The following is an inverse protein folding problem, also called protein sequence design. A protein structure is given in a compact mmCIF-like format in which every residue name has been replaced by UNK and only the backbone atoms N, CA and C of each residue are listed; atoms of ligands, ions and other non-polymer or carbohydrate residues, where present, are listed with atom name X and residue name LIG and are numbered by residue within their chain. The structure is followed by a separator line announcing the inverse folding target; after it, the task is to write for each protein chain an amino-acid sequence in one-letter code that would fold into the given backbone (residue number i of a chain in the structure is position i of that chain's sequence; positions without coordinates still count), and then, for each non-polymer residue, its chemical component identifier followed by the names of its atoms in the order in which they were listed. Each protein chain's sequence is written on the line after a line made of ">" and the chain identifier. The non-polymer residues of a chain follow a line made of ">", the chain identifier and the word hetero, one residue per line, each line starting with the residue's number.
data_IF_400044515960
#
_entry.id   IF_400044515960
#
_cell.length_a   1.000
_cell.length_b   1.000
_cell.length_c   1.000
_cell.angle_alpha   90.00
_cell.angle_beta   90.00
_cell.angle_gamma   90.00
#
_symmetry.space_group_name_H-M   'P 1'
#
loop_
_entity.id
_entity.type
_entity.pdbx_description
1 polymer ?
#
# COMPACT_ATOMS: atom_id res chain seq x y z
N UNK A 1 -9.40 -2.93 34.58
CA UNK A 1 -8.15 -1.99 34.75
C UNK A 1 -7.12 -2.99 33.79
N UNK A 2 -7.17 -4.22 34.03
CA UNK A 2 -6.05 -4.81 32.61
C UNK A 2 -6.51 -5.21 31.39
N UNK A 3 -7.63 -5.26 31.31
CA UNK A 3 -8.24 -5.12 30.25
C UNK A 3 -8.25 -3.70 29.22
N UNK A 4 -8.49 -2.77 30.19
CA UNK A 4 -8.11 -1.50 29.75
C UNK A 4 -6.49 -1.37 29.06
N UNK A 5 -5.30 -2.19 30.03
CA UNK A 5 -3.90 -1.86 29.93
C UNK A 5 -3.72 -2.50 28.37
N UNK A 6 -4.73 -3.97 28.21
CA UNK A 6 -4.21 -4.51 26.74
C UNK A 6 -5.01 -3.50 25.70
N UNK A 7 -6.01 -3.11 25.98
CA UNK A 7 -6.40 -2.16 24.57
C UNK A 7 -5.47 -0.75 24.04
N UNK A 8 -4.92 0.03 25.46
CA UNK A 8 -4.20 0.55 25.19
C UNK A 8 -3.13 0.51 24.47
N UNK A 9 -2.32 -0.75 24.83
CA UNK A 9 -1.00 -1.37 24.30
C UNK A 9 -1.20 -2.07 23.08
N UNK A 10 -2.65 -1.99 22.06
CA UNK A 10 -2.88 -2.13 20.92
C UNK A 10 -2.75 -0.76 20.06
N UNK A 11 -3.22 0.40 20.44
CA UNK A 11 -3.17 1.61 20.22
C UNK A 11 -1.71 2.03 19.22
N UNK A 12 -1.74 2.21 18.31
CA UNK A 12 -0.20 2.96 17.66
C UNK A 12 0.46 3.71 17.74
N UNK A 13 1.48 4.25 17.86
CA UNK A 13 1.92 5.84 18.05
C UNK A 13 1.34 6.10 17.11
N UNK A 14 0.20 7.15 17.30
CA UNK A 14 -0.63 7.98 16.67
C UNK A 14 0.31 9.75 16.36
N UNK A 15 0.88 9.82 17.09
CA UNK A 15 1.65 11.20 17.85
C UNK A 15 2.91 11.11 16.51
N UNK A 16 3.58 10.07 16.83
CA UNK A 16 4.62 9.82 15.56
C UNK A 16 3.87 9.99 14.21
N UNK A 17 3.01 9.11 13.74
CA UNK A 17 2.04 8.96 12.63
C UNK A 17 2.09 10.30 11.94
N UNK A 18 0.92 11.01 12.90
CA UNK A 18 0.74 12.52 12.78
C UNK A 18 2.04 13.53 12.46
N UNK A 19 3.33 13.13 12.83
CA UNK A 19 4.35 14.33 13.18
C UNK A 19 5.19 14.09 11.74
N UNK A 20 4.91 12.42 11.23
CA UNK A 20 5.43 12.36 9.86
C UNK A 20 4.66 12.54 8.97
N UNK A 21 2.94 12.69 8.34
CA UNK A 21 2.49 13.28 7.57
C UNK A 21 2.75 14.67 7.71
N UNK A 22 2.91 15.71 8.78
CA UNK A 22 2.64 17.07 8.93
C UNK A 22 4.41 17.54 8.03
N UNK A 23 5.28 16.60 8.83
CA UNK A 23 6.85 17.00 7.97
C UNK A 23 6.70 16.24 5.98
N UNK A 24 5.48 16.22 5.99
CA UNK A 24 5.77 15.73 4.76
C UNK A 24 6.06 13.93 4.37
N UNK A 25 7.18 13.79 5.54
CA UNK A 25 7.24 12.40 5.28
C UNK A 25 6.60 10.82 5.65
N UNK A 26 5.38 10.83 5.42
CA UNK A 26 4.08 9.80 5.77
C UNK A 26 4.90 8.94 5.02
N UNK A 27 4.35 7.96 4.71
CA UNK A 27 3.98 6.20 4.64
C UNK A 27 2.78 5.79 4.42
N UNK A 28 2.45 5.14 3.51
CA UNK A 28 0.84 4.34 3.78
C UNK A 28 0.63 3.55 5.16
N UNK A 29 1.54 3.07 5.85
CA UNK A 29 1.94 2.69 7.38
C UNK A 29 1.27 3.75 8.44
N UNK A 30 1.86 4.90 8.39
CA UNK A 30 1.64 5.81 8.88
C UNK A 30 0.27 6.50 9.17
N UNK A 31 -0.47 6.63 7.63
CA UNK A 31 -1.71 6.22 7.17
C UNK A 31 -3.05 5.19 8.45
N UNK A 32 -2.10 4.10 7.98
CA UNK A 32 -3.02 3.07 8.55
C UNK A 32 -2.49 2.90 10.08
N UNK A 33 -1.49 3.52 11.05
CA UNK A 33 -1.33 3.62 12.13
C UNK A 33 -2.28 4.52 12.62
N UNK A 34 -2.72 5.68 11.97
CA UNK A 34 -3.44 6.74 12.37
C UNK A 34 -4.90 6.18 12.54
N UNK A 35 -5.75 5.48 11.16
CA UNK A 35 -6.77 4.82 11.41
C UNK A 35 -7.05 3.51 12.52
N UNK A 36 -6.38 2.86 12.74
CA UNK A 36 -6.06 1.93 14.24
C UNK A 36 -6.13 2.99 15.32
N UNK A 37 -5.56 3.86 15.39
CA UNK A 37 -5.15 4.61 16.68
C UNK A 37 -6.69 5.25 16.64
N UNK A 38 -6.94 5.80 16.12
CA UNK A 38 -8.42 6.59 16.00
C UNK A 38 -9.42 6.12 16.29
N UNK A 39 -9.45 5.13 15.64
CA UNK A 39 -10.76 3.55 15.60
C UNK A 39 -10.46 3.17 17.32
N UNK A 40 -9.35 2.84 17.79
CA UNK A 40 -9.08 1.98 18.71
C UNK A 40 -9.76 3.25 19.85
N UNK A 41 -9.34 4.39 20.10
CA UNK A 41 -9.60 5.54 21.01
C UNK A 41 -10.94 5.69 21.31
N UNK A 42 -11.57 5.89 19.97
CA UNK A 42 -13.38 5.96 19.91
C UNK A 42 -13.77 4.50 20.71
N UNK A 43 -13.39 3.16 20.95
CA UNK A 43 -13.30 1.62 21.01
C UNK A 43 -13.18 1.98 22.99
N UNK A 44 -12.12 2.45 23.04
CA UNK A 44 -11.72 2.87 24.63
C UNK A 44 -12.74 3.88 25.35
N UNK A 45 -13.23 4.62 24.25
CA UNK A 45 -14.08 6.20 25.01
C UNK A 45 -15.67 5.27 25.28
N UNK A 46 -15.85 4.25 24.34
CA UNK A 46 -17.75 4.03 24.02
C UNK A 46 -17.41 2.74 25.61
N UNK A 47 -16.17 2.24 25.87
CA UNK A 47 -15.98 1.38 27.18
C UNK A 47 -15.82 2.00 28.10
N UNK A 48 -15.00 2.80 28.34
CA UNK A 48 -15.07 4.00 29.84
C UNK A 48 -16.26 4.41 30.08
N UNK A 49 -17.00 5.26 29.14
CA UNK A 49 -18.26 5.98 29.11
C UNK A 49 -19.16 4.86 29.59
N UNK A 50 -19.54 3.55 30.09
CA UNK A 50 -20.28 2.68 31.04
C UNK A 50 -20.30 2.47 32.39
N UNK A 51 -18.87 3.22 32.91
CA UNK A 51 -18.28 2.83 34.25
C UNK A 51 -18.31 4.36 35.06
N UNK A 52 -18.79 4.50 36.35
CA UNK A 52 -18.55 5.41 37.22
C UNK A 52 -16.83 5.99 37.29
N UNK A 53 -16.36 6.58 37.00
CA UNK A 53 -14.97 7.50 36.39
C UNK A 53 -15.17 8.63 37.38
N UNK A 54 -13.58 8.71 38.12
CA UNK A 54 -13.30 10.43 38.37
C UNK A 54 -13.33 10.85 37.03
N UNK A 55 -13.49 12.40 37.27
CA UNK A 55 -14.00 13.32 36.48
C UNK A 55 -12.79 13.53 35.46
N UNK A 56 -11.62 14.13 35.91
CA UNK A 56 -10.45 13.82 35.23
C UNK A 56 -10.80 12.61 33.79
N UNK A 57 -10.55 11.36 34.40
CA UNK A 57 -11.04 9.93 32.79
C UNK A 57 -12.25 10.75 32.35
N UNK A 58 -13.18 11.46 32.68
CA UNK A 58 -13.86 11.82 32.24
C UNK A 58 -13.62 12.49 31.56
N UNK A 59 -13.07 13.57 31.26
CA UNK A 59 -12.89 14.72 30.29
C UNK A 59 -12.07 14.50 29.19
N UNK A 60 -10.88 13.36 29.54
CA UNK A 60 -9.87 12.51 28.32
C UNK A 60 -11.20 11.73 27.38
N UNK A 61 -12.36 11.20 28.13
CA UNK A 61 -13.11 9.88 27.73
C UNK A 61 -13.88 11.18 26.31
N UNK A 62 -14.29 12.65 26.88
CA UNK A 62 -14.37 13.78 26.15
C UNK A 62 -13.83 14.04 24.63
N UNK A 63 -12.44 13.90 25.37
CA UNK A 63 -11.68 14.46 24.05
C UNK A 63 -11.43 12.87 22.71
N UNK A 64 -11.32 12.05 23.23
CA UNK A 64 -11.51 10.53 22.32
C UNK A 64 -12.51 10.46 21.30
N UNK A 65 -13.54 11.23 21.89
CA UNK A 65 -14.66 11.01 21.19
C UNK A 65 -15.00 12.14 20.22
N UNK A 66 -14.63 13.06 20.35
CA UNK A 66 -14.47 13.98 19.14
C UNK A 66 -12.95 13.80 18.39
N UNK A 67 -12.23 12.51 18.48
CA UNK A 67 -11.64 12.05 17.13
C UNK A 67 -11.89 11.76 16.12
N UNK A 68 -11.68 12.12 14.82
CA UNK A 68 -11.94 12.09 13.57
C UNK A 68 -12.37 10.65 13.26
N UNK A 69 -13.68 9.87 13.23
CA UNK A 69 -13.64 8.64 13.28
C UNK A 69 -13.90 8.55 11.82
N UNK A 70 -14.58 9.39 11.27
CA UNK A 70 -14.92 8.79 9.84
C UNK A 70 -14.20 8.75 8.78
N UNK A 71 -12.59 9.89 9.39
CA UNK A 71 -11.63 9.92 8.37
C UNK A 71 -11.18 8.56 8.79
N UNK A 72 -10.93 7.75 10.03
CA UNK A 72 -10.42 6.60 10.56
C UNK A 72 -10.99 5.29 9.41
N UNK A 73 -12.40 5.80 9.15
CA UNK A 73 -13.01 4.55 8.45
C UNK A 73 -12.88 4.89 6.89
N UNK A 74 -12.51 5.84 6.65
CA UNK A 74 -11.98 6.13 5.21
C UNK A 74 -10.74 5.34 4.94
N UNK A 75 -10.02 5.69 5.84
CA UNK A 75 -8.56 5.29 5.82
C UNK A 75 -8.77 3.75 5.85
N UNK A 76 -9.49 3.22 6.54
CA UNK A 76 -9.02 1.90 6.80
C UNK A 76 -9.86 0.94 5.64
N UNK A 77 -11.35 1.91 4.44
CA UNK A 77 -11.60 1.25 3.75
C UNK A 77 -10.66 1.61 2.34
N UNK A 78 -10.24 2.52 2.40
CA UNK A 78 -8.82 2.57 1.13
C UNK A 78 -7.88 2.01 1.12
N UNK A 79 -7.29 1.80 2.30
CA UNK A 79 -5.82 1.04 2.56
C UNK A 79 -6.28 -0.40 2.69
N UNK A 80 -5.41 -1.25 1.63
CA UNK A 80 -4.86 -2.47 1.44
C UNK A 80 -4.50 -2.94 2.56
N UNK A 81 -4.49 -4.53 2.62
CA UNK A 81 -4.00 -5.13 3.85
C UNK A 81 -2.52 -5.15 4.29
N UNK A 82 -1.89 -5.67 2.73
CA UNK A 82 0.09 -5.37 2.48
C UNK A 82 0.09 -3.86 2.23
N UNK A 83 0.46 -3.21 3.29
CA UNK A 83 1.04 -1.54 2.68
C UNK A 83 2.75 -1.81 2.50
N UNK A 84 3.39 -1.26 1.45
CA UNK A 84 4.34 -0.95 0.98
C UNK A 84 5.53 0.21 2.34
N UNK A 85 6.41 -0.09 2.01
CA UNK A 85 7.18 0.94 2.62
C UNK A 85 7.24 2.73 2.08
N UNK A 86 6.84 2.33 0.97
CA UNK A 86 6.79 4.45 0.59
C UNK A 86 5.31 4.42 -0.53
N UNK A 87 5.24 5.44 -0.28
CA UNK A 87 3.66 5.39 -1.21
C UNK A 87 4.08 5.46 -2.61
N UNK A 88 5.78 5.96 -3.38
CA UNK A 88 5.92 5.47 -4.69
C UNK A 88 6.16 4.18 -5.09
N UNK A 89 5.92 3.14 -4.15
CA UNK A 89 6.22 1.54 -4.61
C UNK A 89 4.78 1.38 -4.74
N UNK A 90 3.95 2.26 -4.64
CA UNK A 90 2.66 1.81 -5.29
C UNK A 90 1.67 0.45 -4.41
N UNK A 91 0.63 0.05 -4.74
CA UNK A 91 -0.24 -0.98 -4.19
C UNK A 91 -1.00 -1.06 -2.67
N UNK A 92 -0.77 0.45 -2.51
CA UNK A 92 -1.34 0.89 -0.72
C UNK A 92 -2.85 0.86 -1.07
N UNK A 93 -3.59 1.20 -1.95
CA UNK A 93 -4.70 1.19 -2.03
C UNK A 93 -5.47 0.11 -2.45
N UNK A 94 -6.89 -0.36 -1.25
CA UNK A 94 -7.11 -1.18 -1.54
C UNK A 94 -8.19 -1.70 -2.92
N UNK A 95 -8.38 -2.66 -3.65
CA UNK A 95 -9.48 -3.01 -4.62
C UNK A 95 -11.08 -2.64 -4.01
N UNK A 96 -11.26 -2.21 -5.26
CA UNK A 96 -12.93 -1.95 -4.98
C UNK A 96 -12.91 -0.57 -4.68
N UNK A 97 -11.92 0.43 -4.24
CA UNK A 97 -11.76 1.96 -3.75
C UNK A 97 -12.12 2.72 -4.73
N UNK A 98 -11.52 2.85 -5.49
CA UNK A 98 -11.33 3.57 -6.52
C UNK A 98 -11.59 2.55 -8.25
N UNK A 99 -12.85 3.12 -8.81
CA UNK A 99 -12.78 3.02 -9.52
C UNK A 99 -11.78 2.55 -11.23
N UNK A 100 -11.22 3.84 -11.02
CA UNK A 100 -10.40 4.41 -12.45
C UNK A 100 -8.85 3.54 -12.30
N UNK A 101 -8.54 3.12 -10.62
CA UNK A 101 -7.29 3.03 -10.10
C UNK A 101 -7.71 1.02 -10.55
N UNK A 102 -8.56 0.27 -10.54
CA UNK A 102 -9.00 -0.69 -10.58
C UNK A 102 -8.82 -1.27 -11.98
N UNK A 103 -9.26 -0.27 -12.76
CA UNK A 103 -9.52 -0.18 -14.46
C UNK A 103 -7.85 -0.17 -14.83
N UNK A 104 -7.59 0.45 -14.05
CA UNK A 104 -5.66 0.69 -14.60
C UNK A 104 -5.47 -0.40 -14.80
N UNK A 105 -5.42 -0.90 -13.02
CA UNK A 105 -4.65 -2.61 -12.95
C UNK A 105 -4.93 -3.39 -13.75
N UNK A 106 -5.86 -3.72 -13.94
CA UNK A 106 -6.66 -5.02 -14.46
C UNK A 106 -6.18 -4.82 -16.14
N UNK A 107 -6.06 -3.33 -16.71
CA UNK A 107 -5.64 -3.59 -17.87
C UNK A 107 -4.01 -3.79 -18.06
N UNK A 108 -3.40 -3.33 -16.93
CA UNK A 108 -2.06 -4.16 -16.82
C UNK A 108 -1.80 -5.37 -17.03
N UNK A 109 -2.61 -5.97 -15.88
CA UNK A 109 -2.49 -7.54 -15.77
C UNK A 109 -3.24 -8.63 -16.59
N UNK A 110 -4.12 -7.63 -17.27
CA UNK A 110 -5.14 -8.53 -18.51
C UNK A 110 -3.75 -8.16 -19.77
N UNK A 111 -3.37 -7.14 -19.82
CA UNK A 111 -1.83 -7.16 -20.92
C UNK A 111 -0.91 -7.66 -21.07
N UNK A 112 -0.45 -8.12 -19.35
CA UNK A 112 0.86 -9.30 -19.22
C UNK A 112 0.24 -10.57 -19.56
N UNK A 113 -1.09 -11.30 -19.16
CA UNK A 113 -1.66 -12.01 -19.53
C UNK A 113 -1.39 -12.77 -21.01
N UNK A 114 -1.99 -11.38 -21.68
CA UNK A 114 -1.23 -11.42 -23.25
C UNK A 114 -0.16 -11.82 -24.14
N UNK A 115 1.02 -10.98 -22.82
CA UNK A 115 2.40 -11.38 -23.23
C UNK A 115 2.65 -13.10 -23.34
N UNK A 116 2.10 -13.80 -21.87
CA UNK A 116 2.21 -14.96 -21.38
C UNK A 116 1.90 -15.81 -22.56
N UNK A 117 0.93 -15.53 -23.53
CA UNK A 117 0.08 -16.42 -24.65
C UNK A 117 1.18 -16.37 -25.76
N UNK A 118 1.91 -14.97 -25.87
CA UNK A 118 2.48 -14.53 -27.41
C UNK A 118 3.81 -15.70 -27.35
N UNK A 119 4.29 -16.12 -25.61
CA UNK A 119 5.40 -16.89 -25.99
C UNK A 119 5.28 -18.44 -26.56
N UNK A 120 3.56 -18.89 -26.10
CA UNK A 120 3.73 -20.18 -26.74
C UNK A 120 3.16 -19.95 -28.26
N UNK A 121 3.01 -18.97 -28.50
CA UNK A 121 3.34 -18.53 -30.44
C UNK A 121 4.12 -18.34 -30.98
N UNK A 122 5.19 -17.63 -30.66
CA UNK A 122 6.11 -17.53 -30.77
C UNK A 122 7.37 -18.78 -30.84
N UNK A 123 6.91 -19.45 -29.44
CA UNK A 123 7.35 -20.51 -29.91
C UNK A 123 7.04 -22.01 -30.83
N UNK A 124 5.99 -22.07 -30.90
CA UNK A 124 5.27 -22.79 -32.05
C UNK A 124 5.98 -22.19 -34.20
N UNK A 125 5.81 -20.75 -34.08
CA UNK A 125 6.11 -19.92 -35.56
C UNK A 125 7.36 -20.57 -35.63
N UNK A 126 8.16 -20.09 -34.43
CA UNK A 126 9.83 -20.39 -34.59
C UNK A 126 10.37 -21.82 -34.62
N UNK A 127 9.59 -22.72 -33.41
CA UNK A 127 9.93 -24.14 -33.84
C UNK A 127 10.94 -24.05 -32.51
N UNK A 128 11.03 -22.88 -31.98
CA UNK A 128 12.51 -22.77 -30.85
C UNK A 128 11.46 -23.45 -29.08
N UNK A 129 11.75 -24.11 -28.71
CA UNK A 129 11.08 -24.80 -27.49
C UNK A 129 11.81 -24.13 -26.44
N UNK A 130 13.04 -23.44 -26.55
CA UNK A 130 13.52 -22.17 -25.44
C UNK A 130 13.40 -21.32 -26.06
N UNK A 131 12.90 -20.52 -26.29
CA UNK A 131 12.62 -19.07 -26.60
C UNK A 131 11.63 -18.78 -25.53
N UNK A 132 11.73 -17.84 -24.59
CA UNK A 132 11.26 -17.08 -23.61
C UNK A 132 11.49 -15.49 -23.76
N UNK A 133 9.90 -15.17 -23.15
CA UNK A 133 9.96 -13.97 -23.28
C UNK A 133 10.18 -13.71 -22.03
N UNK A 134 11.04 -12.20 -21.51
CA UNK A 134 11.36 -11.86 -20.54
C UNK A 134 11.73 -10.20 -20.26
N UNK A 135 11.30 -9.44 -19.45
CA UNK A 135 11.84 -8.08 -19.00
C UNK A 135 13.08 -8.00 -17.89
N UNK A 136 13.45 -6.42 -18.56
CA UNK A 136 14.21 -5.73 -17.86
C UNK A 136 14.22 -4.04 -17.94
N UNK A 137 14.64 -3.56 -17.08
CA UNK A 137 14.03 -2.15 -16.95
C UNK A 137 14.95 -1.41 -18.24
N UNK A 138 15.58 -2.11 -19.02
CA UNK A 138 16.36 -1.04 -20.23
C UNK A 138 15.54 -1.72 -21.67
N UNK A 139 15.37 -3.12 -21.60
CA UNK A 139 14.94 -3.23 -22.87
C UNK A 139 12.79 -3.20 -23.00
N UNK A 140 12.69 -3.27 -21.71
CA UNK A 140 11.22 -3.63 -21.45
C UNK A 140 11.21 -5.20 -21.74
N UNK A 141 10.41 -5.52 -22.20
CA UNK A 141 9.80 -7.19 -22.88
C UNK A 141 11.08 -7.17 -24.00
N UNK A 142 11.21 -8.39 -23.88
CA UNK A 142 12.49 -8.96 -24.92
C UNK A 142 12.05 -10.63 -25.03
N UNK A 143 12.07 -11.29 -26.27
CA UNK A 143 12.22 -12.47 -26.70
C UNK A 143 13.78 -13.22 -26.59
N UNK A 144 14.01 -13.95 -25.55
CA UNK A 144 15.40 -14.43 -25.83
C UNK A 144 15.91 -15.96 -26.09
N UNK A 145 16.73 -16.14 -26.65
CA UNK A 145 17.05 -17.37 -27.39
C UNK A 145 18.49 -17.45 -27.50
N UNK A 146 19.05 -18.98 -27.25
CA UNK A 146 20.52 -19.68 -27.15
C UNK A 146 21.22 -18.87 -28.67
N UNK A 147 22.52 -18.24 -28.67
CA UNK A 147 22.66 -18.01 -29.60
C UNK A 147 23.01 -19.11 -30.97
N UNK A 148 23.15 -20.23 -30.51
CA UNK A 148 22.89 -21.53 -31.91
C UNK A 148 21.65 -21.58 -32.01
N UNK A 149 20.59 -21.06 -31.74
CA UNK A 149 19.52 -21.17 -32.30
C UNK A 149 18.82 -19.68 -32.89
N UNK A 150 19.66 -18.40 -33.24
CA UNK A 150 19.07 -17.23 -33.30
C UNK A 150 18.57 -17.17 -35.26
N UNK A 151 19.14 -18.06 -35.75
CA UNK A 151 18.96 -17.96 -37.16
C UNK A 151 17.38 -18.59 -37.57
N UNK A 152 16.96 -19.40 -36.59
CA UNK A 152 15.56 -19.93 -36.60
C UNK A 152 14.46 -18.86 -36.34
N UNK A 153 14.92 -18.08 -36.19
CA UNK A 153 14.38 -16.16 -35.65
C UNK A 153 14.00 -15.50 -36.73
N UNK A 154 15.20 -15.93 -37.99
CA UNK A 154 14.65 -14.94 -39.36
C UNK A 154 14.13 -16.15 -40.01
N UNK A 155 14.09 -17.37 -40.03
CA UNK A 155 13.21 -18.40 -40.45
C UNK A 155 11.72 -18.09 -40.75
N UNK A 156 11.38 -17.86 -39.47
CA UNK A 156 10.23 -17.74 -39.28
C UNK A 156 9.86 -16.52 -40.00
N UNK A 157 9.93 -15.61 -40.13
CA UNK A 157 9.95 -13.78 -40.79
C UNK A 157 8.57 -14.18 -42.13
N UNK A 158 8.19 -15.30 -42.15
CA UNK A 158 6.73 -15.67 -42.85
C UNK A 158 5.60 -14.60 -42.78
N UNK A 159 5.69 -14.82 -41.50
CA UNK A 159 4.52 -14.59 -40.34
C UNK A 159 4.78 -13.62 -39.78
N UNK A 160 5.75 -13.80 -38.87
CA UNK A 160 6.17 -12.70 -37.67
C UNK A 160 7.53 -12.03 -37.89
N UNK A 161 7.65 -10.44 -37.68
CA UNK A 161 8.93 -9.79 -37.91
C UNK A 161 9.60 -9.82 -36.64
N UNK A 162 10.63 -10.37 -36.31
CA UNK A 162 11.70 -10.16 -35.55
C UNK A 162 12.84 -9.38 -35.44
N UNK A 163 12.47 -8.03 -34.66
CA UNK A 163 13.63 -7.71 -34.22
C UNK A 163 14.79 -7.55 -33.40
N UNK A 164 15.84 -7.70 -34.22
CA UNK A 164 17.36 -8.07 -33.72
C UNK A 164 17.24 -6.71 -32.31
N UNK A 165 17.67 -6.99 -30.95
CA UNK A 165 17.47 -6.12 -30.06
C UNK A 165 19.02 -5.78 -28.87
N UNK A 166 19.54 -6.87 -29.10
CA UNK A 166 20.89 -7.12 -28.14
C UNK A 166 21.44 -8.52 -28.81
N UNK A 167 22.85 -8.73 -28.78
CA UNK A 167 23.98 -10.14 -28.35
C UNK A 167 24.31 -9.90 -27.02
N UNK A 168 24.20 -10.98 -26.44
CA UNK A 168 24.60 -11.71 -25.48
C UNK A 168 25.73 -12.73 -25.64
N UNK A 169 26.49 -12.91 -24.22
CA UNK A 169 27.55 -14.03 -24.40
C UNK A 169 26.30 -15.04 -24.09
N UNK A 170 26.16 -16.05 -25.18
CA UNK A 170 25.38 -17.60 -25.35
C UNK A 170 23.95 -16.96 -25.27
N UNK A 171 23.52 -16.07 -25.74
CA UNK A 171 22.24 -15.64 -25.95
C UNK A 171 21.97 -14.15 -26.82
N UNK A 172 21.10 -14.17 -27.80
CA UNK A 172 20.35 -13.18 -28.49
C UNK A 172 19.18 -12.49 -28.18
N UNK A 173 18.50 -11.15 -28.46
CA UNK A 173 17.41 -11.05 -27.85
C UNK A 173 16.83 -10.04 -28.53
N UNK A 174 15.80 -10.71 -29.50
CA UNK A 174 14.84 -10.32 -30.21
C UNK A 174 13.33 -9.32 -29.70
N UNK A 175 12.43 -8.69 -30.54
CA UNK A 175 11.50 -7.95 -29.69
C UNK A 175 10.29 -7.89 -31.43
N UNK A 176 9.22 -7.98 -30.74
CA UNK A 176 8.37 -7.61 -32.37
C UNK A 176 7.80 -6.31 -31.80
N UNK A 177 7.18 -5.60 -33.34
CA UNK A 177 6.04 -4.58 -33.18
C UNK A 177 5.01 -4.83 -32.16
N UNK A 178 4.18 -6.12 -32.16
CA UNK A 178 3.19 -6.02 -31.16
C UNK A 178 3.49 -6.38 -29.54
N UNK A 179 4.50 -7.15 -29.27
CA UNK A 179 5.41 -7.05 -28.17
C UNK A 179 5.98 -5.74 -27.39
N UNK A 180 6.19 -5.12 -28.15
CA UNK A 180 6.60 -3.32 -27.82
C UNK A 180 5.50 -2.62 -27.81
N UNK A 181 4.04 -2.85 -29.10
CA UNK A 181 2.96 -2.15 -28.44
C UNK A 181 2.50 -2.53 -27.09
N UNK A 182 2.40 -4.43 -26.77
CA UNK A 182 1.66 -4.38 -25.17
C UNK A 182 2.93 -3.83 -24.58
N UNK A 183 4.23 -3.81 -24.32
CA UNK A 183 4.77 -2.87 -23.11
C UNK A 183 4.93 -1.31 -23.09
N UNK A 184 4.28 -0.89 -24.23
CA UNK A 184 4.00 0.32 -24.12
C UNK A 184 2.44 0.31 -22.83
N UNK A 185 1.72 -0.37 -23.60
CA UNK A 185 0.03 -0.35 -23.15
C UNK A 185 0.12 -0.69 -21.20
N UNK A 186 1.45 -1.61 -21.33
CA UNK A 186 0.88 -1.98 -19.83
C UNK A 186 2.25 -0.63 -18.78
N UNK A 187 2.83 0.31 -19.46
CA UNK A 187 3.85 1.03 -19.07
C UNK A 187 3.09 2.12 -19.01
N UNK A 188 1.81 2.30 -19.99
CA UNK A 188 1.03 3.74 -19.39
C UNK A 188 0.01 3.14 -18.03
N UNK A 189 -0.51 2.30 -18.74
CA UNK A 189 -1.57 1.63 -17.52
C UNK A 189 -0.94 1.43 -15.83
N UNK A 190 0.27 1.10 -15.95
CA UNK A 190 1.44 1.22 -14.59
C UNK A 190 1.45 2.48 -13.90
N UNK A 191 2.01 3.20 -15.18
CA UNK A 191 2.10 4.98 -14.86
C UNK A 191 0.91 5.44 -14.14
N UNK A 192 -0.31 5.50 -15.30
CA UNK A 192 -1.42 5.79 -14.53
C UNK A 192 -2.26 5.56 -12.95
N UNK A 193 -2.23 3.89 -12.87
CA UNK A 193 -2.56 3.74 -11.82
C UNK A 193 -1.69 4.18 -10.66
N UNK A 194 -0.25 4.28 -10.73
CA UNK A 194 0.50 5.30 -9.76
C UNK A 194 0.34 6.30 -9.64
N UNK A 195 0.06 6.82 -10.62
CA UNK A 195 -0.70 8.38 -10.65
C UNK A 195 -2.09 9.00 -9.65
N UNK A 196 -2.59 7.62 -9.79
CA UNK A 196 -4.20 7.83 -8.98
C UNK A 196 -3.46 7.77 -7.36
N UNK A 197 -2.59 6.97 -6.80
CA UNK A 197 -2.50 6.34 -5.87
C UNK A 197 -1.60 7.29 -5.06
N UNK A 198 -1.09 8.09 -5.78
CA UNK A 198 -0.53 9.35 -5.10
C UNK A 198 -1.23 10.67 -5.10
N UNK A 199 -2.26 10.59 -6.11
CA UNK A 199 -3.05 11.71 -5.91
C UNK A 199 -4.30 11.46 -4.13
N UNK A 200 -4.49 10.24 -4.29
CA UNK A 200 -5.31 9.67 -3.32
C UNK A 200 -4.59 9.89 -2.05
N UNK A 201 -3.05 9.31 -1.89
CA UNK A 201 -2.14 9.61 -1.17
C UNK A 201 -2.33 10.98 -0.60
N UNK A 202 -2.02 12.16 -1.28
CA UNK A 202 -1.70 13.20 -1.03
C UNK A 202 -3.23 13.57 -0.33
N UNK A 203 -4.05 13.70 -1.07
CA UNK A 203 -5.59 13.82 0.11
C UNK A 203 -5.73 13.18 1.17
N UNK A 204 -5.11 12.26 1.26
CA UNK A 204 -5.28 11.46 2.73
C UNK A 204 -4.35 12.04 3.67
N UNK A 205 -3.38 12.45 2.98
CA UNK A 205 -2.56 13.32 4.06
C UNK A 205 -2.88 14.69 4.40
N UNK A 206 -3.55 15.45 3.39
CA UNK A 206 -4.20 16.71 3.36
C UNK A 206 -5.77 16.61 4.72
N UNK A 207 -6.23 15.95 4.48
CA UNK A 207 -7.71 15.48 5.33
C UNK A 207 -6.86 15.04 6.70
N UNK A 208 -5.65 14.55 7.02
CA UNK A 208 -4.97 14.19 8.10
C UNK A 208 -4.28 15.26 8.73
N UNK A 209 -4.15 16.28 8.06
CA UNK A 209 -3.42 17.77 8.01
C UNK A 209 -4.78 18.49 8.75
N UNK A 210 -6.03 18.73 8.06
CA UNK A 210 -6.76 19.38 8.25
C UNK A 210 -7.26 18.72 9.64
N UNK A 211 -7.12 17.50 10.05
CA UNK A 211 -7.56 17.27 11.16
C UNK A 211 -6.64 16.84 12.33
N UNK A 212 -5.53 17.65 12.21
CA UNK A 212 -4.65 17.53 13.36
C UNK A 212 -4.75 17.76 14.71
N UNK A 213 -5.67 18.79 14.90
CA UNK A 213 -5.77 19.38 16.17
C UNK A 213 -6.61 18.41 17.10
N UNK A 214 -7.40 17.77 16.59
CA UNK A 214 -8.43 16.57 16.92
C UNK A 214 -7.73 15.50 17.28
N UNK A 215 -6.73 15.08 16.18
CA UNK A 215 -5.72 13.86 16.48
C UNK A 215 -4.87 13.64 17.58
N UNK A 216 -4.44 15.02 17.74
CA UNK A 216 -2.99 15.70 18.59
C UNK A 216 -3.88 15.34 20.30
N UNK A 217 -4.88 16.24 20.23
CA UNK A 217 -5.84 16.07 21.28
C UNK A 217 -5.76 14.80 21.65
N UNK A 218 -6.68 13.59 20.96
CA UNK A 218 -6.78 12.39 21.18
C UNK A 218 -5.35 12.05 21.64
N UNK A 219 -4.40 11.80 20.68
CA UNK A 219 -3.05 11.28 21.25
C UNK A 219 -2.71 11.70 22.87
N UNK A 220 -2.57 12.77 22.88
CA UNK A 220 -2.47 13.00 24.32
C UNK A 220 -3.34 12.70 25.24
N UNK A 221 -4.97 12.62 24.87
CA UNK A 221 -5.81 11.79 26.18
C UNK A 221 -5.84 10.44 25.88
N UNK A 222 -5.16 9.63 25.20
CA UNK A 222 -4.84 8.15 25.54
C UNK A 222 -3.43 8.18 26.20
N UNK A 223 -2.53 9.14 25.89
CA UNK A 223 -1.13 9.06 26.88
C UNK A 223 -1.54 9.18 28.16
N UNK A 224 -2.33 10.00 29.09
CA UNK A 224 -3.01 10.32 29.91
C UNK A 224 -3.72 9.02 30.67
N UNK A 225 -4.53 8.67 29.86
CA UNK A 225 -5.09 7.33 29.95
C UNK A 225 -4.17 6.51 30.42
N UNK A 226 -3.43 6.29 29.72
CA UNK A 226 -1.67 5.13 30.07
C UNK A 226 -1.06 5.44 31.27
N UNK A 227 -0.87 6.51 31.56
CA UNK A 227 -0.02 7.29 32.65
C UNK A 227 -1.15 6.50 34.02
N UNK A 228 -2.53 7.08 33.65
CA UNK A 228 -3.22 7.28 35.15
C UNK A 228 -3.58 5.65 35.15
N UNK A 229 -3.62 4.27 33.99
CA UNK A 229 -3.63 3.46 34.16
C UNK A 229 -2.92 2.52 34.97
N UNK A 230 -1.60 2.99 34.45
CA UNK A 230 0.03 2.62 35.09
C UNK A 230 0.13 2.78 36.26
N UNK A 231 -0.31 4.10 37.08
CA UNK A 231 -0.33 4.66 37.96
C UNK A 231 -1.43 3.79 38.89
N UNK A 232 -2.75 3.59 39.11
CA UNK A 232 -3.53 2.70 39.12
C UNK A 232 -2.89 1.32 39.36
N UNK A 233 -2.67 0.89 38.56
CA UNK A 233 -1.38 -0.57 38.84
C UNK A 233 -1.03 -0.65 39.53
N UNK A 234 0.30 0.42 39.74
CA UNK A 234 1.21 0.52 40.82
C UNK A 234 0.85 0.39 41.35
N UNK A 235 -0.10 1.38 42.43
CA UNK A 235 -0.92 1.67 43.62
C UNK A 235 -1.47 0.33 44.15
N UNK A 236 -2.29 -0.36 43.17
CA UNK A 236 -2.93 -1.79 43.81
C UNK A 236 -1.90 -2.73 43.96
N UNK A 237 -0.83 -3.04 43.07
CA UNK A 237 -0.10 -3.78 43.49
C UNK A 237 0.82 -3.44 44.57
N UNK A 238 1.51 -2.66 44.87
CA UNK A 238 1.90 -1.78 46.12
C UNK A 238 1.04 -1.58 47.38
N UNK A 239 0.22 -1.98 47.30
CA UNK A 239 -0.72 -1.39 48.40
C UNK A 239 -0.92 -0.54 48.77
N UNK A 240 -0.46 0.76 47.66
CA UNK A 240 -0.38 2.25 48.04
C UNK A 240 -2.28 2.87 48.88
N UNK A 241 -2.44 2.96 50.02
CA UNK A 241 -3.12 3.95 50.38
C UNK A 241 -2.85 5.80 50.23
N UNK A 242 -3.79 6.33 49.76
CA UNK A 242 -4.18 8.12 49.88
C UNK A 242 -4.82 8.43 51.63
#
# INVERSE_FOLDING_TARGET
>A
TNDMRQNLSQVPDIERALARVTAKRASPRDLAALSIGIARAHSIASELARLSLPAVVGANIGVLVQAPLELAYELQRALAQSLPLMARDGGFVAQGYDGELDQSRKLRDDTRSVIAGLQAQYSDVTGLKNLKIKHNNILGYFIEVPQAQADGMKDASGQIIFFHRQTMAGAMRFSTSELASLEQKISHAAERALAIEMDLFNSFCQQVIDSRAEISSCAQALADLDCLSALSHLARVQNHVR
#
